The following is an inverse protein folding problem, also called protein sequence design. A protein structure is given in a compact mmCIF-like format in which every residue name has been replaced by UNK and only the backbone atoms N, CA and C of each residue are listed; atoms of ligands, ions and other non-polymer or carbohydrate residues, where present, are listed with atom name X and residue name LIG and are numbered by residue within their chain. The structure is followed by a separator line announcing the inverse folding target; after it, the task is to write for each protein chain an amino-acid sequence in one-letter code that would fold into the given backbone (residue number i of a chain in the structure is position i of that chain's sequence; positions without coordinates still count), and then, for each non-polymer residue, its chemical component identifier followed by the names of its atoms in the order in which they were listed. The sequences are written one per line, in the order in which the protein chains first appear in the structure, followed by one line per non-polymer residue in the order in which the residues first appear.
data_IF_239550836403
#
_entry.id   IF_239550836403
#
_cell.length_a   1.000
_cell.length_b   1.000
_cell.length_c   1.000
_cell.angle_alpha   90.00
_cell.angle_beta   90.00
_cell.angle_gamma   90.00
#
_symmetry.space_group_name_H-M   'P 1'
#
loop_
_entity.id
_entity.type
_entity.pdbx_description
1 polymer ?
#
# COMPACT_ATOMS: atom_id res chain seq x y z
N UNK A 1 20.47 13.24 9.96
CA UNK A 1 19.75 12.45 9.47
C UNK A 1 18.97 13.14 8.89
N UNK A 2 18.67 13.68 7.39
CA UNK A 2 17.65 14.17 5.89
C UNK A 2 16.32 13.42 6.40
N UNK A 3 15.68 14.76 6.39
CA UNK A 3 14.38 14.58 6.52
C UNK A 3 13.61 13.30 5.51
N UNK A 4 12.94 12.82 5.51
CA UNK A 4 12.20 11.64 4.41
C UNK A 4 11.64 12.81 3.56
N UNK A 5 11.14 13.61 3.68
CA UNK A 5 9.96 14.47 3.12
C UNK A 5 10.62 15.06 2.06
N UNK A 6 12.25 15.39 2.44
CA UNK A 6 13.44 16.35 1.56
C UNK A 6 13.24 15.60 0.31
N UNK A 7 13.63 13.96 0.35
CA UNK A 7 13.97 13.00 -1.08
C UNK A 7 13.42 13.08 -1.99
N UNK A 8 14.02 12.77 -3.10
CA UNK A 8 13.15 12.56 -4.54
C UNK A 8 12.08 11.64 -3.99
N UNK A 9 11.13 11.48 -5.34
CA UNK A 9 10.15 10.63 -5.04
C UNK A 9 10.44 9.27 -5.64
N UNK A 10 11.52 9.01 -5.99
CA UNK A 10 11.91 7.72 -6.72
C UNK A 10 12.75 7.29 -5.60
N UNK A 11 13.08 7.69 -3.82
CA UNK A 11 13.13 7.11 -2.78
C UNK A 11 11.93 6.39 -2.41
N UNK A 12 12.55 4.86 -2.37
CA UNK A 12 11.02 3.91 -2.02
C UNK A 12 11.11 4.51 -0.72
N UNK A 13 11.56 5.02 0.39
CA UNK A 13 10.82 5.54 1.74
C UNK A 13 9.80 6.32 1.38
N UNK A 14 9.47 7.11 0.46
CA UNK A 14 8.83 8.15 -0.01
C UNK A 14 7.32 7.75 -0.85
N UNK A 15 7.39 5.96 -1.30
CA UNK A 15 6.23 5.81 -1.68
C UNK A 15 5.23 5.57 -0.63
N UNK A 16 4.28 5.01 -1.26
CA UNK A 16 2.89 4.79 -0.69
C UNK A 16 2.89 3.52 -0.09
N UNK A 17 2.79 3.37 1.38
CA UNK A 17 2.50 1.96 2.01
C UNK A 17 1.03 1.60 1.66
N UNK A 18 1.22 0.35 1.14
CA UNK A 18 -0.67 -0.66 1.29
C UNK A 18 -0.01 -1.67 1.89
N UNK A 19 -0.67 -1.91 3.05
CA UNK A 19 -0.81 -3.23 4.18
C UNK A 19 -2.62 -3.71 3.43
N UNK A 20 -2.31 -5.55 3.08
CA UNK A 20 -3.81 -5.76 3.33
C UNK A 20 -4.70 -5.55 4.02
N UNK A 21 -4.84 -5.35 5.67
CA UNK A 21 -5.36 -4.59 6.71
C UNK A 21 -6.44 -3.55 5.88
N UNK A 22 -5.75 -2.54 5.24
CA UNK A 22 -6.38 -1.53 4.91
C UNK A 22 -7.81 -1.85 3.83
N UNK A 23 -7.60 -2.86 3.33
CA UNK A 23 -9.23 -3.10 2.56
C UNK A 23 -9.35 -4.44 2.54
N UNK A 24 -9.51 -5.02 3.55
CA UNK A 24 -9.59 -6.26 4.55
C UNK A 24 -11.29 -6.08 5.50
N UNK A 25 -12.57 -6.32 4.60
CA UNK A 25 -13.93 -6.37 4.87
C UNK A 25 -14.04 -6.98 6.12
N UNK A 26 -13.33 -7.92 6.64
CA UNK A 26 -13.11 -8.82 8.20
C UNK A 26 -13.03 -7.95 8.90
N UNK A 27 -11.96 -6.64 8.75
CA UNK A 27 -11.21 -5.86 10.07
C UNK A 27 -12.71 -4.55 10.28
N UNK A 28 -12.07 -3.74 11.13
CA UNK A 28 -12.65 -2.69 11.43
C UNK A 28 -12.02 -1.56 11.35
N UNK A 29 -12.90 -0.32 11.52
CA UNK A 29 -11.60 0.94 11.16
C UNK A 29 -10.50 0.89 12.19
N UNK A 30 -11.12 0.38 13.79
CA UNK A 30 -10.05 0.46 14.98
C UNK A 30 -8.69 -0.70 14.84
N UNK A 31 -9.47 -1.91 13.70
CA UNK A 31 -8.12 -2.86 13.55
C UNK A 31 -7.46 -2.22 12.00
N UNK A 32 -7.77 -1.49 11.43
CA UNK A 32 -6.87 -0.77 10.29
C UNK A 32 -7.29 -0.59 8.91
N UNK A 33 -8.59 -1.04 8.91
CA UNK A 33 -9.33 -0.88 7.63
C UNK A 33 -9.77 0.90 7.66
N UNK A 34 -9.05 1.14 6.25
CA UNK A 34 -9.16 2.57 5.61
C UNK A 34 -10.03 2.85 4.74
N UNK A 35 -10.68 1.70 4.24
CA UNK A 35 -12.06 2.36 3.42
C UNK A 35 -13.21 1.42 3.90
N UNK A 36 -14.66 2.19 3.22
CA UNK A 36 -15.70 1.78 3.62
C UNK A 36 -15.81 0.26 3.11
N UNK A 37 -16.78 -0.22 4.05
CA UNK A 37 -16.97 -2.11 4.28
C UNK A 37 -17.42 -2.56 2.77
N UNK A 38 -18.11 -2.26 1.73
CA UNK A 38 -19.10 -2.18 1.20
C UNK A 38 -17.71 -2.26 -0.41
N UNK A 39 -16.80 -1.21 -0.12
CA UNK A 39 -15.36 -1.24 -1.17
C UNK A 39 -14.53 -2.48 -0.49
N UNK A 40 -14.37 -3.24 0.25
CA UNK A 40 -13.45 -3.41 1.10
C UNK A 40 -13.49 -5.17 0.53
N UNK A 41 -12.73 -5.61 0.35
CA UNK A 41 -12.71 -7.36 0.25
C UNK A 41 -12.31 -8.61 1.04
N UNK A 42 -12.95 -9.63 1.07
CA UNK A 42 -12.43 -10.34 2.35
C UNK A 42 -11.22 -11.27 2.29
N UNK A 43 -10.37 -10.79 3.10
CA UNK A 43 -8.96 -11.56 3.49
C UNK A 43 -7.44 -11.47 1.89
N UNK A 44 -7.81 -10.10 1.72
CA UNK A 44 -6.96 -9.61 0.49
C UNK A 44 -5.55 -10.01 0.87
N UNK A 45 -4.77 -10.56 0.29
CA UNK A 45 -3.35 -10.69 0.40
C UNK A 45 -2.54 -9.21 -0.42
N UNK A 46 -0.97 -9.58 0.12
CA UNK A 46 0.15 -8.53 -0.27
C UNK A 46 0.37 -8.51 -1.64
N UNK A 47 0.04 -10.33 -2.29
CA UNK A 47 0.36 -10.76 -3.40
C UNK A 47 -0.41 -10.07 -4.36
N UNK A 48 -1.81 -10.56 -4.00
CA UNK A 48 -3.05 -9.80 -4.98
C UNK A 48 -2.89 -8.39 -5.33
N UNK A 49 -2.74 -7.36 -3.90
CA UNK A 49 -2.23 -6.14 -4.30
C UNK A 49 -1.16 -5.69 -5.06
N UNK A 50 0.03 -6.83 -5.15
CA UNK A 50 0.72 -6.70 -5.97
C UNK A 50 1.14 -7.03 -7.64
N UNK A 51 -0.03 -7.71 -7.95
CA UNK A 51 -0.48 -8.14 -9.31
C UNK A 51 -1.05 -7.08 -9.61
N UNK A 52 -2.17 -6.99 -9.24
CA UNK A 52 -3.35 -5.71 -9.87
C UNK A 52 -2.58 -4.50 -9.93
N UNK A 53 -1.48 -4.09 -8.89
CA UNK A 53 -1.39 -2.77 -9.01
C UNK A 53 0.48 -2.78 -10.31
N UNK A 54 1.00 -4.13 -10.16
CA UNK A 54 1.41 -4.56 -11.51
C UNK A 54 0.98 -3.92 -12.98
N UNK A 55 -0.36 -4.39 -12.78
CA UNK A 55 -0.93 -4.67 -13.97
C UNK A 55 -1.48 -3.36 -14.72
N UNK A 56 -1.22 -1.83 -13.65
CA UNK A 56 -1.33 -0.46 -13.88
C UNK A 56 -0.16 -0.05 -14.58
N UNK A 57 0.91 -0.10 -14.69
CA UNK A 57 2.13 0.33 -14.67
C UNK A 57 3.08 1.12 -13.75
N UNK A 58 2.73 0.82 -12.52
CA UNK A 58 2.82 1.40 -11.61
C UNK A 58 4.25 1.14 -10.90
N UNK A 59 4.18 0.09 -11.45
CA UNK A 59 5.98 -1.13 -10.73
C UNK A 59 5.70 -0.62 -9.29
N UNK A 60 5.17 -1.58 -8.54
CA UNK A 60 5.40 -1.80 -7.18
C UNK A 60 5.98 -3.03 -6.71
N UNK A 61 6.68 -2.52 -5.32
CA UNK A 61 7.49 -3.21 -4.79
C UNK A 61 7.00 -4.14 -3.44
N UNK A 62 6.97 -5.44 -3.55
CA UNK A 62 6.47 -6.33 -2.65
C UNK A 62 7.36 -6.27 -1.03
N UNK A 63 6.74 -6.00 0.01
CA UNK A 63 7.95 -6.65 0.99
C UNK A 63 7.44 -7.82 1.68
N UNK A 64 7.27 -8.91 1.40
CA UNK A 64 6.78 -10.00 2.38
C UNK A 64 6.87 -10.19 3.54
N UNK A 65 8.01 -10.22 4.32
CA UNK A 65 8.27 -9.91 6.16
C UNK A 65 7.06 -9.05 7.06
N UNK A 66 6.46 -7.77 6.17
CA UNK A 66 6.16 -6.89 7.02
C UNK A 66 4.53 -7.21 7.54
N UNK A 67 4.91 -6.64 8.85
CA UNK A 67 3.02 -6.80 9.41
C UNK A 67 2.55 -5.50 9.60
N UNK A 68 1.42 -5.04 9.74
CA UNK A 68 0.83 -4.05 9.86
C UNK A 68 1.10 -4.13 11.43
N UNK A 69 0.84 -2.70 11.89
CA UNK A 69 1.27 -2.72 13.55
C UNK A 69 -0.07 -3.06 14.17
N UNK A 70 -1.29 -3.00 13.57
CA UNK A 70 -2.30 -3.26 13.68
C UNK A 70 -2.74 -4.97 14.18
N UNK A 71 -2.00 -5.49 13.34
CA UNK A 71 -2.15 -6.99 13.27
C UNK A 71 -1.27 -8.08 14.30
N UNK A 72 -2.19 -8.62 14.87
CA UNK A 72 -1.77 -9.19 15.47
C UNK A 72 -1.33 -11.22 14.76
N UNK A 73 -2.30 -11.32 13.86
CA UNK A 73 -1.83 -12.41 13.33
C UNK A 73 -0.42 -12.76 12.38
N UNK A 74 0.23 -13.70 12.46
CA UNK A 74 1.68 -13.86 11.73
C UNK A 74 1.34 -14.87 10.52
N UNK A 75 -0.09 -15.59 10.32
CA UNK A 75 -0.08 -16.11 9.05
C UNK A 75 0.69 -15.53 8.32
N UNK A 76 1.37 -16.42 7.08
CA UNK A 76 1.95 -15.89 5.69
C UNK A 76 1.07 -14.83 5.00
N UNK A 77 -0.17 -15.22 4.88
CA UNK A 77 -1.35 -14.69 4.29
C UNK A 77 -1.58 -12.92 4.79
N UNK A 78 -1.60 -13.33 6.03
CA UNK A 78 -1.46 -11.46 6.71
C UNK A 78 -0.39 -10.28 6.30
N UNK A 79 0.98 -11.14 6.36
CA UNK A 79 2.24 -11.13 5.92
C UNK A 79 2.41 -10.08 4.41
N UNK A 80 2.57 -8.88 4.76
CA UNK A 80 3.61 -8.43 3.74
C UNK A 80 3.01 -6.72 3.49
N UNK A 81 3.58 -5.72 2.57
CA UNK A 81 3.32 -4.63 2.15
C UNK A 81 3.82 -4.71 0.69
N UNK A 82 2.62 -3.77 0.29
CA UNK A 82 3.31 -3.15 -1.56
C UNK A 82 3.38 -1.89 -1.04
N UNK A 83 4.42 -1.23 -1.60
CA UNK A 83 5.23 0.47 -1.68
C UNK A 83 4.70 0.80 -3.30
N UNK A 84 4.26 1.64 -3.43
CA UNK A 84 3.71 2.26 -4.81
C UNK A 84 4.34 3.69 -4.75
N UNK A 85 5.42 4.27 -6.14
CA UNK A 85 5.41 5.68 -6.05
C UNK A 85 4.23 6.32 -7.28
N UNK A 86 3.58 7.39 -6.88
CA UNK A 86 2.58 8.19 -7.16
C UNK A 86 2.64 9.46 -8.03
N UNK A 87 4.25 9.54 -7.53
CA UNK A 87 4.68 10.97 -8.44
C UNK A 87 6.21 10.78 -9.01
N UNK A 88 6.72 11.50 -10.21
CA UNK A 88 8.01 11.48 -10.37
C UNK A 88 8.64 12.16 -9.77
N UNK A 89 10.13 12.37 -9.93
CA UNK A 89 11.05 13.49 -9.36
C UNK A 89 10.37 14.46 -9.44
N UNK A 90 10.22 15.35 -10.57
CA UNK A 90 9.66 16.58 -10.72
C UNK A 90 8.16 17.48 -10.21
N UNK A 91 7.42 16.35 -9.79
CA UNK A 91 6.45 16.01 -8.93
C UNK A 91 5.33 15.80 -9.76
N UNK A 92 5.31 15.54 -11.10
CA UNK A 92 3.84 14.64 -11.92
C UNK A 92 3.65 13.90 -11.62
N UNK A 93 2.38 13.39 -11.52
CA UNK A 93 1.80 12.36 -11.44
C UNK A 93 2.62 10.87 -12.14
N UNK A 94 2.45 10.29 -11.93
CA UNK A 94 3.09 8.69 -12.50
C UNK A 94 2.11 8.08 -13.16
N UNK A 95 1.34 8.11 -12.74
CA UNK A 95 -0.28 7.46 -13.63
C UNK A 95 -1.41 8.41 -13.50
N UNK A 96 -2.22 8.69 -14.60
CA UNK A 96 -3.53 9.99 -14.23
C UNK A 96 -4.44 9.41 -13.81
N UNK A 97 -4.62 7.75 -13.90
CA UNK A 97 -5.54 7.02 -13.39
C UNK A 97 -5.62 6.73 -11.96
N UNK A 98 -4.36 7.03 -11.51
CA UNK A 98 -4.11 6.64 -10.01
C UNK A 98 -2.96 7.60 -9.40
N UNK A 99 -3.91 9.16 -9.40
CA UNK A 99 -3.05 10.52 -9.11
C UNK A 99 -2.94 10.61 -7.05
N UNK A 100 -3.56 9.80 -6.61
CA UNK A 100 -3.69 9.47 -5.05
C UNK A 100 -3.54 8.70 -4.14
N UNK A 101 -3.26 8.23 -2.95
CA UNK A 101 -3.17 7.58 -2.29
C UNK A 101 -5.27 7.69 -1.12
N UNK A 102 -5.76 6.86 -1.63
CA UNK A 102 -6.96 7.30 -0.34
C UNK A 102 -7.02 7.79 0.98
N UNK A 103 -6.88 9.11 1.08
CA UNK A 103 -6.94 9.42 2.20
C UNK A 103 -7.80 9.29 3.33
#
# INVERSE_FOLDING_TARGET
MTDVKTRPFSDEKRWVVIYPTYIDSKKSLQQGRRIPKELAVENPTSTEIHDVLSATGLNPVLERGKLHPREQDREPEKLGRVRVMLKNDDGSIKNKDYPTSAG
#
